data_IF_253699763413
#
_entry.id   IF_253699763413
#
_cell.length_a   1.000
_cell.length_b   1.000
_cell.length_c   1.000
_cell.angle_alpha   90.00
_cell.angle_beta   90.00
_cell.angle_gamma   90.00
#
_symmetry.space_group_name_H-M   'P 1'
#
loop_
_entity.id
_entity.type
_entity.pdbx_description
1 polymer ?
#
# COMPACT_ATOMS: atom_id res chain seq x y z
N UNK A 1 -10.05 35.23 12.42
CA UNK A 1 -10.81 34.16 11.67
C UNK A 1 -9.84 33.56 10.45
N UNK A 2 -8.85 32.92 10.48
CA UNK A 2 -8.10 32.21 9.32
C UNK A 2 -9.24 31.75 7.88
N UNK A 3 -8.86 31.54 6.88
CA UNK A 3 -9.54 30.76 5.81
C UNK A 3 -9.79 28.78 6.00
N UNK A 4 -8.79 29.04 6.91
CA UNK A 4 -8.95 27.72 7.65
C UNK A 4 -10.23 27.20 8.47
N UNK A 5 -10.03 28.40 9.39
CA UNK A 5 -11.16 27.92 10.37
C UNK A 5 -12.23 27.99 10.31
N UNK A 6 -12.78 29.09 9.00
CA UNK A 6 -14.13 29.06 8.53
C UNK A 6 -14.34 28.29 7.83
N UNK A 7 -13.69 27.17 7.42
CA UNK A 7 -14.30 26.00 6.44
C UNK A 7 -14.50 25.11 7.31
N UNK A 8 -12.97 24.52 8.02
CA UNK A 8 -13.61 23.68 9.12
C UNK A 8 -14.81 23.65 9.99
N UNK A 9 -15.39 24.98 10.21
CA UNK A 9 -16.63 25.57 10.86
C UNK A 9 -17.80 24.99 10.13
N UNK A 10 -17.71 25.55 8.72
CA UNK A 10 -19.10 25.04 7.58
C UNK A 10 -18.98 23.61 7.29
N UNK A 11 -17.92 23.24 7.40
CA UNK A 11 -18.46 21.27 7.35
C UNK A 11 -18.67 20.70 8.44
N UNK A 12 -18.47 21.30 9.37
CA UNK A 12 -18.49 20.60 10.63
C UNK A 12 -19.72 20.70 10.87
N UNK A 13 -20.65 22.44 10.81
CA UNK A 13 -22.11 22.86 10.86
C UNK A 13 -22.81 21.44 9.55
N UNK A 14 -22.39 21.45 8.38
CA UNK A 14 -23.19 20.43 7.33
C UNK A 14 -23.35 18.91 7.80
N UNK A 15 -22.36 18.60 8.31
CA UNK A 15 -21.83 16.85 8.70
C UNK A 15 -22.72 16.98 10.03
N UNK A 16 -23.14 17.49 11.38
CA UNK A 16 -24.26 18.04 12.43
C UNK A 16 -25.23 17.84 11.58
N UNK A 17 -25.45 19.02 10.80
CA UNK A 17 -26.77 19.06 10.35
C UNK A 17 -27.27 17.83 9.51
N UNK A 18 -26.68 17.12 9.16
CA UNK A 18 -26.80 15.81 8.26
C UNK A 18 -26.81 14.56 9.32
N UNK A 19 -25.93 13.87 10.14
CA UNK A 19 -25.81 12.98 10.43
C UNK A 19 -25.70 13.18 12.12
N UNK A 20 -25.64 14.25 12.30
CA UNK A 20 -26.16 14.37 13.93
C UNK A 20 -24.47 14.32 15.20
N UNK A 21 -23.87 14.37 14.27
CA UNK A 21 -22.47 14.42 14.80
C UNK A 21 -20.88 14.54 13.83
N UNK A 22 -19.94 15.05 14.17
CA UNK A 22 -19.39 15.13 13.07
C UNK A 22 -17.76 14.28 13.57
N UNK A 23 -17.00 14.34 12.74
CA UNK A 23 -15.61 13.22 12.75
C UNK A 23 -14.65 14.30 12.17
N UNK A 24 -13.70 14.05 12.78
CA UNK A 24 -12.06 14.42 11.70
C UNK A 24 -11.88 13.83 10.53
N UNK A 25 -12.68 12.74 10.35
CA UNK A 25 -12.61 12.20 8.73
C UNK A 25 -13.45 13.61 7.88
N UNK A 26 -14.82 13.77 8.31
CA UNK A 26 -15.67 14.54 7.65
C UNK A 26 -15.15 16.14 7.38
N UNK A 27 -14.38 16.42 8.03
CA UNK A 27 -13.36 17.58 7.96
C UNK A 27 -12.16 17.16 6.32
N UNK A 28 -11.67 15.85 6.83
CA UNK A 28 -10.69 16.18 6.08
C UNK A 28 -11.30 15.57 4.46
N UNK A 29 -11.99 15.04 4.38
CA UNK A 29 -13.09 14.97 3.28
C UNK A 29 -13.73 16.44 2.74
N UNK A 30 -14.08 17.05 3.28
CA UNK A 30 -14.84 18.38 3.15
C UNK A 30 -13.77 19.40 2.98
N UNK A 31 -12.77 19.44 3.41
CA UNK A 31 -11.53 20.30 2.32
C UNK A 31 -10.71 19.60 2.06
N UNK A 32 -11.22 18.52 1.47
CA UNK A 32 -10.65 17.90 -0.16
C UNK A 32 -8.69 17.59 0.32
N UNK A 33 -8.58 17.20 1.35
CA UNK A 33 -7.46 16.94 1.91
C UNK A 33 -7.76 15.61 1.61
N UNK A 34 -8.45 14.09 1.65
CA UNK A 34 -8.58 13.15 1.25
C UNK A 34 -9.82 12.73 0.07
N UNK A 35 -9.16 11.69 -0.57
CA UNK A 35 -10.06 11.76 -1.42
C UNK A 35 -10.98 10.38 -0.94
N UNK A 36 -12.04 10.72 -1.27
CA UNK A 36 -13.27 9.73 -0.80
C UNK A 36 -13.04 8.06 -1.06
N UNK A 37 -12.89 8.02 -2.24
CA UNK A 37 -12.34 6.46 -2.72
C UNK A 37 -11.06 5.94 -2.11
N UNK A 38 -10.07 6.79 -1.47
CA UNK A 38 -9.06 6.04 -0.69
C UNK A 38 -9.02 5.62 0.81
N UNK A 39 -9.84 7.05 1.31
CA UNK A 39 -10.87 6.60 2.53
C UNK A 39 -11.08 5.42 2.83
N UNK A 40 -12.12 4.75 1.73
CA UNK A 40 -13.39 3.72 1.39
C UNK A 40 -12.25 2.56 1.72
N UNK A 41 -11.03 2.50 0.35
CA UNK A 41 -10.16 1.68 0.87
C UNK A 41 -9.43 1.21 2.25
N UNK A 42 -9.42 2.65 3.20
CA UNK A 42 -8.69 2.40 4.17
C UNK A 42 -9.80 1.62 5.15
N UNK A 43 -11.01 2.19 5.45
CA UNK A 43 -11.75 1.31 5.94
C UNK A 43 -12.22 0.22 5.40
N UNK A 44 -12.15 -0.29 4.25
CA UNK A 44 -11.84 -1.52 4.02
C UNK A 44 -11.11 -2.68 4.37
N UNK A 45 -10.34 -2.03 4.80
CA UNK A 45 -8.98 -2.70 5.19
C UNK A 45 -8.02 -2.77 4.19
N UNK A 46 -7.66 -2.21 3.06
CA UNK A 46 -6.87 -2.43 1.78
C UNK A 46 -5.82 -1.42 2.06
N UNK A 47 -5.70 -0.39 3.09
CA UNK A 47 -4.53 0.17 3.40
C UNK A 47 -3.98 0.39 5.02
N UNK A 48 -2.81 0.53 5.22
CA UNK A 48 -2.42 0.40 6.43
C UNK A 48 -2.82 1.11 7.87
N UNK A 49 -3.15 2.82 7.03
CA UNK A 49 -3.15 3.84 7.96
C UNK A 49 -4.14 4.61 6.94
N UNK A 50 -4.56 6.14 7.73
CA UNK A 50 -5.41 6.89 6.96
C UNK A 50 -4.50 8.24 6.39
N UNK A 51 -3.25 8.17 7.54
CA UNK A 51 -2.37 9.18 6.84
C UNK A 51 -2.16 9.31 5.84
N UNK A 52 -1.78 8.05 5.26
CA UNK A 52 -1.18 7.77 3.83
C UNK A 52 -1.86 8.08 2.99
N UNK A 53 -3.15 8.25 2.94
CA UNK A 53 -4.47 8.50 2.26
C UNK A 53 -4.92 10.38 2.00
N UNK A 54 -4.19 11.11 2.84
CA UNK A 54 -4.22 12.68 2.99
C UNK A 54 -3.03 13.33 2.06
N UNK A 55 -3.70 14.31 1.75
CA UNK A 55 -3.00 15.26 0.35
C UNK A 55 -1.93 16.56 1.13
N UNK A 56 -2.15 16.43 2.77
CA UNK A 56 -1.55 17.51 3.46
C UNK A 56 -0.59 16.73 4.46
N UNK A 57 0.43 17.78 4.59
CA UNK A 57 1.76 17.56 6.34
C UNK A 57 0.69 17.13 7.53
N UNK A 58 1.68 16.36 7.92
CA UNK A 58 0.77 15.89 9.29
C UNK A 58 0.64 17.48 10.38
N UNK A 59 1.30 18.63 10.37
CA UNK A 59 0.89 19.27 11.15
C UNK A 59 -0.46 20.53 10.40
N UNK A 60 -0.50 20.62 9.18
CA UNK A 60 -1.69 21.05 8.75
C UNK A 60 -3.17 20.32 8.96
N UNK A 61 -2.84 18.76 9.59
CA UNK A 61 -3.96 17.75 9.48
C UNK A 61 -4.22 17.82 11.20
N UNK A 62 -3.65 18.67 11.94
CA UNK A 62 -3.39 19.08 13.43
C UNK A 62 -4.29 20.03 13.58
N UNK A 63 -3.93 21.29 12.84
CA UNK A 63 -4.21 22.56 12.90
C UNK A 63 -5.87 22.57 12.33
N UNK A 64 -6.05 21.85 11.80
CA UNK A 64 -7.91 21.31 11.40
C UNK A 64 -8.18 20.60 12.46
N UNK A 65 -8.18 19.65 12.93
CA UNK A 65 -8.60 18.81 14.10
C UNK A 65 -8.77 19.95 15.74
N UNK A 66 -7.18 20.52 15.76
CA UNK A 66 -7.62 21.42 17.08
C UNK A 66 -8.57 22.47 16.46
N UNK A 67 -8.75 23.49 15.35
CA UNK A 67 -10.14 23.71 14.84
C UNK A 67 -11.08 22.80 15.30
N UNK A 68 -11.01 22.01 14.89
CA UNK A 68 -13.20 21.07 15.07
C UNK A 68 -12.79 20.96 16.51
N UNK A 69 -11.87 20.55 17.36
CA UNK A 69 -12.13 20.48 18.64
C UNK A 69 -12.61 21.96 19.32
N UNK A 70 -11.88 22.71 18.97
CA UNK A 70 -12.10 24.30 19.67
C UNK A 70 -14.20 24.76 19.00
N UNK A 71 -14.43 24.66 17.79
CA UNK A 71 -15.73 25.27 17.25
C UNK A 71 -16.76 23.70 18.57
N UNK A 72 -16.16 22.52 18.36
CA UNK A 72 -17.58 21.77 18.83
C UNK A 72 -17.61 22.17 21.01
N UNK A 73 -16.61 22.42 21.18
CA UNK A 73 -16.74 22.88 22.43
C UNK A 73 -17.21 24.44 22.89
N UNK A 74 -17.53 25.25 21.51
CA UNK A 74 -18.23 26.28 21.55
C UNK A 74 -19.39 25.98 21.61
N UNK A 75 -19.65 25.01 21.00
CA UNK A 75 -20.99 24.79 20.29
C UNK A 75 -21.48 23.55 20.87
N UNK A 76 -21.17 23.60 22.39
CA UNK A 76 -21.48 22.31 23.57
C UNK A 76 -21.55 20.93 23.13
N UNK A 77 -20.67 20.90 22.64
CA UNK A 77 -20.43 18.91 21.64
C UNK A 77 -19.97 18.52 22.91
N UNK A 78 -20.11 17.31 22.86
CA UNK A 78 -19.24 16.13 23.91
C UNK A 78 -18.34 15.39 22.90
N UNK A 79 -17.36 15.07 23.61
CA UNK A 79 -16.24 14.13 22.81
C UNK A 79 -16.48 12.90 23.00
N UNK A 80 -16.32 11.92 22.46
CA UNK A 80 -17.15 10.35 22.08
C UNK A 80 -15.82 9.48 21.25
N UNK A 81 -15.70 8.75 22.04
CA UNK A 81 -14.49 7.72 21.29
C UNK A 81 -15.63 7.16 20.09
N UNK A 82 -14.49 6.60 19.17
CA UNK A 82 -15.18 5.70 18.07
C UNK A 82 -14.77 4.64 17.54
N UNK A 83 -15.17 3.43 17.59
CA UNK A 83 -14.88 2.38 17.81
C UNK A 83 -14.28 2.31 15.91
N UNK A 84 -13.45 2.09 15.28
CA UNK A 84 -12.88 1.75 13.99
C UNK A 84 -12.40 0.68 13.56
N UNK A 85 -13.03 -0.45 14.46
CA UNK A 85 -12.53 -2.27 14.49
C UNK A 85 -10.92 -2.48 14.30
N UNK A 86 -10.13 -1.68 15.07
CA UNK A 86 -8.76 -1.63 14.64
C UNK A 86 -8.39 -0.95 13.88
N UNK A 87 -8.74 -0.32 13.01
CA UNK A 87 -7.93 0.63 11.56
C UNK A 87 -7.17 1.74 12.45
N UNK A 88 -5.91 2.02 11.80
CA UNK A 88 -4.75 2.93 12.08
C UNK A 88 -4.67 3.97 11.55
N UNK A 89 -5.53 5.17 11.99
CA UNK A 89 -4.73 6.40 11.43
C UNK A 89 -3.56 6.84 11.43
N UNK A 90 -2.55 6.88 12.15
CA UNK A 90 -1.64 6.52 12.13
C UNK A 90 -0.86 5.83 12.93
N UNK A 91 0.86 5.63 12.63
CA UNK A 91 1.77 5.54 13.52
C UNK A 91 2.38 6.00 14.66
N UNK A 92 1.73 7.99 14.90
CA UNK A 92 1.88 8.89 15.64
C UNK A 92 0.57 9.25 17.04
N UNK A 93 0.94 7.99 18.34
CA UNK A 93 -0.37 8.09 19.16
C UNK A 93 -1.07 9.43 19.36
N UNK A 94 -0.35 10.39 18.90
CA UNK A 94 -1.31 11.39 19.07
C UNK A 94 -2.34 11.63 18.40
N UNK A 95 -1.88 11.82 16.89
CA UNK A 95 -2.54 11.87 15.58
C UNK A 95 -3.73 10.90 15.77
N UNK A 96 -3.49 8.87 16.16
CA UNK A 96 -4.34 8.43 16.40
C UNK A 96 -5.49 8.44 17.45
N UNK A 97 -5.02 8.83 18.41
CA UNK A 97 -5.97 9.20 19.41
C UNK A 97 -7.29 10.61 18.96
N UNK A 98 -6.21 11.73 18.33
CA UNK A 98 -7.20 13.10 17.98
C UNK A 98 -8.33 12.31 16.74
N UNK A 99 -7.92 11.49 15.79
CA UNK A 99 -8.74 10.92 14.79
C UNK A 99 -9.83 10.39 15.28
N UNK A 100 -9.76 9.18 16.23
CA UNK A 100 -10.82 8.40 16.72
C UNK A 100 -12.01 9.12 17.68
N UNK A 101 -12.03 10.52 18.15
CA UNK A 101 -12.94 11.61 18.87
C UNK A 101 -13.63 11.81 17.73
N UNK A 102 -15.35 12.00 18.43
CA UNK A 102 -16.13 12.14 17.38
C UNK A 102 -16.75 13.43 18.43
N UNK A 103 -17.81 14.35 17.57
CA UNK A 103 -18.03 15.48 18.72
C UNK A 103 -19.55 15.08 18.18
N UNK A 104 -20.60 14.94 19.36
CA UNK A 104 -21.96 14.99 19.46
C UNK A 104 -22.71 14.95 20.60
N UNK A 105 -24.01 15.95 20.42
CA UNK A 105 -24.72 16.12 21.66
C UNK A 105 -24.77 15.09 22.84
N UNK A 106 -24.75 13.89 22.07
CA UNK A 106 -24.97 12.75 22.69
C UNK A 106 -24.18 11.43 22.24
N UNK A 107 -24.40 10.65 23.16
CA UNK A 107 -23.32 8.64 22.57
C UNK A 107 -24.19 8.19 21.16
N UNK A 108 -25.52 8.78 20.83
CA UNK A 108 -25.82 8.37 19.43
C UNK A 108 -26.43 9.60 18.74
N UNK A 109 -26.63 9.80 17.50
CA UNK A 109 -26.58 8.60 16.53
C UNK A 109 -24.64 8.68 16.57
N UNK A 110 -24.02 7.18 16.23
CA UNK A 110 -22.78 7.10 15.92
C UNK A 110 -22.33 6.54 14.33
N UNK A 111 -21.24 6.87 13.89
CA UNK A 111 -20.73 6.26 12.95
C UNK A 111 -20.89 4.66 13.27
N UNK A 112 -20.97 4.43 12.25
CA UNK A 112 -21.19 2.67 11.38
C UNK A 112 -19.45 2.00 12.10
N UNK A 113 -19.63 1.60 13.08
CA UNK A 113 -18.36 0.78 12.95
C UNK A 113 -17.82 -0.29 11.31
N UNK A 114 -16.98 0.21 10.82
CA UNK A 114 -16.51 -0.91 9.97
C UNK A 114 -16.09 -1.67 10.11
N UNK A 115 -16.16 -3.00 8.75
CA UNK A 115 -15.99 -4.45 8.94
C UNK A 115 -14.95 -5.10 8.24
N UNK A 116 -13.53 -4.76 8.31
CA UNK A 116 -12.05 -4.53 7.70
C UNK A 116 -12.39 -6.13 7.26
N UNK A 117 -12.45 -6.77 6.50
CA UNK A 117 -12.24 -8.44 5.67
C UNK A 117 -11.62 -7.98 4.74
N UNK A 118 -11.11 -7.76 3.98
CA UNK A 118 -10.35 -7.44 2.76
C UNK A 118 -10.46 -8.64 2.43
N UNK A 119 -10.39 -8.77 0.67
CA UNK A 119 -10.30 -10.04 0.47
C UNK A 119 -9.95 -9.32 -1.55
N UNK A 120 -9.73 -10.09 -2.12
CA UNK A 120 -9.23 -9.64 -3.75
C UNK A 120 -9.48 -11.04 -4.36
N UNK A 121 -10.60 -10.92 -5.38
CA UNK A 121 -10.49 -12.13 -6.41
C UNK A 121 -9.69 -11.68 -7.47
N UNK A 122 -9.09 -12.78 -7.97
CA UNK A 122 -8.54 -12.22 -9.37
C UNK A 122 -8.54 -13.29 -10.69
N UNK A 123 -8.99 -12.90 -11.77
CA UNK A 123 -8.71 -13.90 -13.33
C UNK A 123 -7.32 -13.84 -13.83
N UNK A 124 -7.27 -15.11 -13.93
CA UNK A 124 -6.07 -15.26 -14.89
C UNK A 124 -5.94 -15.70 -16.25
N UNK A 125 -7.25 -15.84 -16.76
CA UNK A 125 -7.51 -15.98 -18.46
C UNK A 125 -7.66 -14.58 -18.91
N UNK A 126 -7.74 -13.69 -17.85
CA UNK A 126 -7.79 -11.90 -18.41
C UNK A 126 -6.45 -11.69 -17.86
N UNK A 127 -5.91 -10.46 -18.95
CA UNK A 127 -4.66 -9.77 -18.71
C UNK A 127 -4.73 -8.18 -19.41
N UNK A 128 -5.54 -8.40 -20.04
CA UNK A 128 -6.32 -6.60 -20.37
C UNK A 128 -6.71 -5.85 -19.38
N UNK A 129 -6.23 -4.58 -18.52
CA UNK A 129 -7.02 -4.03 -17.88
C UNK A 129 -8.22 -3.11 -18.65
N UNK A 130 -9.69 -2.86 -18.01
CA UNK A 130 -10.52 -2.40 -18.73
C UNK A 130 -11.00 -0.97 -18.84
N UNK A 131 -9.42 -0.45 -17.54
CA UNK A 131 -9.44 0.83 -17.65
C UNK A 131 -8.61 1.60 -18.46
N UNK A 132 -6.88 0.99 -18.78
CA UNK A 132 -5.89 1.51 -19.03
C UNK A 132 -5.39 0.53 -20.42
N UNK A 133 -6.05 -0.26 -20.62
CA UNK A 133 -6.34 -1.59 -21.57
C UNK A 133 -4.76 -1.95 -21.77
N UNK A 134 -3.60 -2.08 -20.99
CA UNK A 134 -2.64 -2.78 -20.51
C UNK A 134 -2.70 -3.76 -20.01
N UNK A 135 -1.72 -4.71 -20.93
CA UNK A 135 -0.98 -6.15 -20.36
C UNK A 135 -1.49 -6.22 -19.04
N UNK A 136 -1.73 -6.86 -18.11
CA UNK A 136 -0.91 -6.78 -16.12
C UNK A 136 -1.65 -8.18 -16.08
N UNK A 137 -0.80 -8.82 -15.03
CA UNK A 137 -0.99 -10.04 -14.46
C UNK A 137 -0.53 -9.46 -12.77
N UNK A 138 -1.93 -9.66 -11.83
CA UNK A 138 -3.13 -10.17 -11.84
C UNK A 138 -3.98 -9.56 -12.69
N UNK A 139 -5.15 -9.95 -13.32
CA UNK A 139 -6.03 -8.56 -13.15
C UNK A 139 -7.55 -8.75 -12.17
N UNK A 140 -7.50 -7.95 -11.25
CA UNK A 140 -8.34 -8.35 -10.14
C UNK A 140 -10.11 -7.65 -11.08
N UNK A 141 -10.55 -8.65 -10.51
CA UNK A 141 -12.10 -8.75 -10.71
C UNK A 141 -13.21 -8.01 -9.87
N UNK A 142 -13.76 -7.08 -10.40
CA UNK A 142 -14.56 -6.41 -9.32
C UNK A 142 -16.27 -6.93 -10.34
N UNK A 143 -17.63 -6.31 -9.84
CA UNK A 143 -18.45 -6.08 -10.06
C UNK A 143 -18.60 -5.08 -11.69
N UNK A 144 -17.41 -3.83 -11.66
CA UNK A 144 -17.04 -3.17 -12.91
C UNK A 144 -16.70 -3.66 -14.06
N UNK A 145 -16.29 -4.96 -14.19
CA UNK A 145 -15.23 -5.43 -15.00
C UNK A 145 -13.49 -6.17 -13.93
N UNK A 146 -12.76 -5.95 -15.15
CA UNK A 146 -11.43 -6.52 -14.57
C UNK A 146 -10.24 -5.54 -14.51
N UNK A 147 -9.55 -5.31 -13.92
CA UNK A 147 -8.80 -3.99 -13.47
C UNK A 147 -7.50 -4.86 -12.77
N UNK A 148 -6.43 -3.46 -13.53
CA UNK A 148 -5.25 -3.95 -12.79
C UNK A 148 -4.98 -3.75 -11.69
N UNK A 149 -3.52 -3.80 -10.71
CA UNK A 149 -3.65 -3.38 -9.61
C UNK A 149 -3.68 -1.48 -9.68
N UNK A 150 -2.93 -1.28 -10.30
CA UNK A 150 -2.92 0.31 -10.16
C UNK A 150 -4.55 1.03 -10.74
N UNK A 151 -5.24 0.47 -11.28
CA UNK A 151 -6.68 0.99 -12.09
C UNK A 151 -7.41 0.76 -11.04
N UNK A 152 -7.51 -0.29 -10.18
CA UNK A 152 -8.43 -0.83 -8.67
C UNK A 152 -7.92 0.18 -7.44
N UNK A 153 -6.89 0.45 -7.28
CA UNK A 153 -6.71 1.73 -6.63
C UNK A 153 -5.72 0.64 -5.80
N UNK A 154 -4.91 -0.17 -5.65
CA UNK A 154 -4.33 -1.37 -5.03
C UNK A 154 -2.93 -1.82 -5.87
N UNK A 155 -2.11 -0.65 -6.24
CA UNK A 155 -0.74 -0.21 -7.03
C UNK A 155 0.14 -0.14 -6.02
N UNK A 156 -0.46 0.32 -4.64
CA UNK A 156 0.94 0.22 -3.45
C UNK A 156 1.02 -1.24 -3.16
N UNK A 157 -0.20 -2.18 -3.51
CA UNK A 157 0.32 -3.86 -2.89
C UNK A 157 0.88 -4.21 -4.40
N UNK A 158 1.65 -5.29 -4.05
CA UNK A 158 2.24 -6.05 -5.06
C UNK A 158 1.59 -8.03 -4.77
N UNK A 159 1.31 -8.59 -5.94
CA UNK A 159 0.83 -9.98 -5.45
C UNK A 159 1.94 -11.03 -5.43
N UNK A 160 1.90 -11.52 -4.59
CA UNK A 160 2.56 -12.96 -4.09
C UNK A 160 1.90 -14.14 -4.64
N UNK A 161 2.41 -15.01 -5.39
CA UNK A 161 1.52 -15.99 -5.69
C UNK A 161 2.01 -17.31 -4.76
N UNK A 162 0.97 -18.54 -4.36
CA UNK A 162 1.28 -19.70 -3.56
C UNK A 162 2.40 -20.30 -4.20
N UNK A 163 3.15 -19.95 -5.09
CA UNK A 163 4.40 -21.06 -5.57
C UNK A 163 5.43 -21.11 -4.18
N UNK A 164 5.32 -20.04 -3.35
CA UNK A 164 6.62 -20.65 -2.65
C UNK A 164 5.44 -20.45 -0.92
N UNK A 165 5.33 -21.62 -0.24
CA UNK A 165 4.68 -21.41 1.03
C UNK A 165 4.98 -20.79 2.06
N UNK A 166 6.68 -20.82 1.86
CA UNK A 166 7.61 -20.45 3.03
C UNK A 166 7.63 -18.81 2.94
N UNK A 167 7.39 -18.50 1.71
CA UNK A 167 8.17 -16.91 1.42
C UNK A 167 5.99 -16.72 2.06
N UNK A 168 5.64 -16.96 1.43
CA UNK A 168 3.94 -16.83 1.60
C UNK A 168 3.88 -16.54 2.90
N UNK A 169 3.74 -17.74 3.96
CA UNK A 169 3.98 -18.10 5.54
C UNK A 169 4.95 -16.87 5.89
N UNK A 170 6.02 -16.47 5.63
CA UNK A 170 6.85 -15.25 5.73
C UNK A 170 6.09 -14.08 5.93
N UNK A 171 5.73 -13.58 4.66
CA UNK A 171 5.44 -12.38 3.98
C UNK A 171 3.61 -12.37 5.55
N UNK A 172 2.62 -12.97 5.09
CA UNK A 172 1.67 -12.95 6.11
C UNK A 172 2.10 -12.47 7.90
N UNK A 173 3.18 -13.20 7.98
CA UNK A 173 3.43 -13.04 9.46
C UNK A 173 4.16 -12.07 9.78
N UNK A 174 5.21 -11.36 8.85
CA UNK A 174 5.73 -9.99 9.19
C UNK A 174 5.22 -8.73 8.80
N UNK A 175 4.31 -9.02 7.79
CA UNK A 175 3.77 -7.71 7.20
C UNK A 175 2.57 -7.27 7.70
N UNK A 176 2.59 -5.49 7.36
CA UNK A 176 1.68 -4.76 8.35
C UNK A 176 0.13 -5.45 7.65
N UNK A 177 -0.45 -5.53 6.44
CA UNK A 177 -0.80 -6.17 5.58
C UNK A 177 -0.91 -6.78 4.87
N UNK A 178 -1.76 -7.94 4.75
CA UNK A 178 -1.64 -8.83 4.04
C UNK A 178 -3.08 -9.25 3.63
N UNK A 179 -3.37 -9.22 1.85
CA UNK A 179 -4.73 -9.33 2.19
C UNK A 179 -5.07 -11.04 0.97
N UNK A 180 -5.88 -11.68 1.19
CA UNK A 180 -6.02 -13.14 0.92
C UNK A 180 -6.64 -12.69 -0.53
N UNK A 181 -5.62 -13.47 -1.74
CA UNK A 181 -5.95 -13.61 -2.87
C UNK A 181 -6.95 -14.95 -3.35
N UNK A 182 -8.40 -14.79 -3.97
CA UNK A 182 -8.95 -15.81 -4.34
C UNK A 182 -8.60 -15.96 -5.76
N UNK A 183 -9.77 -16.97 -6.36
CA UNK A 183 -10.33 -17.20 -7.80
C UNK A 183 -11.52 -17.00 -7.77
N UNK A 184 -12.28 -15.99 -8.92
CA UNK A 184 -13.48 -15.67 -9.09
C UNK A 184 -14.68 -17.13 -9.13
N UNK A 185 -13.81 -18.08 -9.26
CA UNK A 185 -14.63 -19.26 -9.49
C UNK A 185 -14.04 -20.60 -9.03
N UNK A 186 -13.12 -20.27 -7.43
CA UNK A 186 -13.12 -21.50 -6.88
C UNK A 186 -13.00 -20.42 -4.84
N UNK A 187 -13.99 -21.48 -4.40
CA UNK A 187 -14.19 -20.72 -2.70
C UNK A 187 -12.76 -21.22 -2.22
N UNK A 188 -11.91 -22.23 -2.94
CA UNK A 188 -11.19 -22.74 -1.41
C UNK A 188 -9.69 -23.01 -2.06
N UNK A 189 -9.01 -22.47 -3.11
CA UNK A 189 -8.09 -22.60 -3.53
C UNK A 189 -7.55 -20.46 -3.30
N UNK A 190 -6.37 -20.85 -2.24
CA UNK A 190 -5.87 -19.16 -1.88
C UNK A 190 -4.81 -19.62 -3.49
N UNK A 191 -5.01 -18.17 -4.02
CA UNK A 191 -3.94 -18.46 -5.25
C UNK A 191 -2.80 -17.26 -4.85
N UNK A 192 -2.45 -16.69 -3.46
CA UNK A 192 -1.79 -15.77 -2.80
C UNK A 192 -2.20 -14.67 -2.07
N UNK A 193 -1.67 -13.89 -2.08
CA UNK A 193 -1.44 -12.73 -1.05
C UNK A 193 -1.26 -11.60 -2.17
N UNK A 194 -1.76 -10.38 -1.55
CA UNK A 194 -0.99 -9.29 -1.64
C UNK A 194 -0.68 -8.90 -0.55
N UNK A 195 0.07 -7.79 -0.50
CA UNK A 195 1.32 -7.16 0.52
C UNK A 195 2.39 -5.89 0.21
N UNK A 196 2.96 -5.06 1.00
CA UNK A 196 3.31 -4.74 0.06
C UNK A 196 5.27 -4.90 -0.15
N UNK A 197 5.64 -4.46 -1.02
CA UNK A 197 6.83 -5.21 -1.79
C UNK A 197 7.76 -5.23 -0.77
N UNK A 198 7.76 -4.56 0.29
CA UNK A 198 9.02 -4.28 0.89
C UNK A 198 9.22 -5.83 2.00
N UNK A 199 7.42 -6.16 2.16
CA UNK A 199 7.40 -7.18 3.06
C UNK A 199 7.82 -8.38 2.55
N UNK A 200 7.48 -8.70 1.42
CA UNK A 200 7.87 -9.59 0.46
C UNK A 200 9.32 -9.79 0.23
N UNK A 201 9.65 -8.75 -0.17
CA UNK A 201 11.42 -9.08 -0.22
C UNK A 201 12.13 -9.15 1.07
N UNK A 202 11.84 -8.13 2.46
CA UNK A 202 12.12 -8.84 3.76
C UNK A 202 12.06 -10.42 3.63
N UNK A 203 10.51 -11.15 3.49
CA UNK A 203 10.39 -11.84 3.89
C UNK A 203 11.07 -13.13 3.26
N UNK A 204 11.55 -12.70 1.76
CA UNK A 204 12.39 -13.31 0.56
C UNK A 204 13.81 -13.57 1.15
N UNK A 205 14.24 -12.35 1.82
CA UNK A 205 16.00 -12.76 2.39
C UNK A 205 15.74 -13.40 3.49
N UNK A 206 15.07 -13.79 4.46
CA UNK A 206 14.73 -14.20 5.61
C UNK A 206 15.21 -15.79 5.28
N UNK A 207 14.15 -15.92 4.61
CA UNK A 207 13.85 -17.36 3.42
C UNK A 207 14.97 -17.77 3.09
N UNK A 208 16.11 -16.99 2.34
CA UNK A 208 17.23 -17.55 2.02
C UNK A 208 18.39 -17.77 2.60
N UNK A 209 18.00 -17.50 3.94
CA UNK A 209 18.95 -17.25 5.32
C UNK A 209 18.65 -18.51 5.69
N UNK A 210 17.69 -18.92 6.09
CA UNK A 210 16.95 -20.18 7.04
C UNK A 210 16.94 -21.01 5.30
N UNK A 211 17.83 -21.61 4.84
CA UNK A 211 18.01 -22.67 3.95
C UNK A 211 16.66 -23.87 4.27
N UNK A 212 16.42 -24.51 3.21
CA UNK A 212 15.67 -25.90 2.68
C UNK A 212 14.18 -25.66 2.09
N UNK A 213 13.95 -25.76 1.55
CA UNK A 213 13.00 -27.09 1.24
C UNK A 213 12.57 -27.46 -0.57
N UNK A 214 12.58 -26.01 -1.44
CA UNK A 214 12.52 -26.13 -3.00
C UNK A 214 13.80 -25.66 -3.50
N UNK A 215 14.10 -26.99 -3.77
CA UNK A 215 15.86 -27.18 -4.64
C UNK A 215 15.20 -26.36 -6.33
N UNK A 216 14.49 -26.59 -6.66
CA UNK A 216 13.82 -25.25 -7.86
C UNK A 216 13.73 -24.62 -7.65
N UNK A 217 13.11 -23.80 -6.78
CA UNK A 217 12.93 -22.32 -6.50
C UNK A 217 14.28 -21.76 -5.97
N UNK A 218 15.12 -22.17 -5.32
CA UNK A 218 16.20 -21.93 -4.91
C UNK A 218 17.56 -22.17 -5.71
N UNK A 219 17.04 -23.00 -6.81
CA UNK A 219 18.21 -22.92 -8.08
C UNK A 219 18.09 -21.86 -9.27
N UNK A 220 16.46 -21.67 -9.40
CA UNK A 220 16.21 -20.41 -9.82
C UNK A 220 16.34 -19.28 -9.23
N UNK A 221 16.27 -19.19 -8.17
CA UNK A 221 16.74 -17.97 -7.35
C UNK A 221 18.30 -17.46 -7.45
N UNK A 222 18.84 -18.67 -7.18
CA UNK A 222 20.44 -17.96 -7.00
C UNK A 222 20.71 -17.80 -8.10
N UNK A 223 20.49 -17.94 -9.22
CA UNK A 223 21.04 -17.99 -11.18
C UNK A 223 20.15 -16.24 -11.28
N UNK A 224 18.79 -16.14 -10.69
CA UNK A 224 18.24 -15.23 -10.98
C UNK A 224 19.81 -13.69 -10.20
N UNK A 225 19.75 -14.13 -8.66
CA UNK A 225 20.10 -13.14 -8.32
C UNK A 225 21.88 -13.02 -8.67
N UNK A 226 22.58 -13.87 -8.85
CA UNK A 226 23.63 -14.05 -9.92
C UNK A 226 23.40 -12.89 -11.62
N UNK A 227 22.62 -12.96 -12.02
CA UNK A 227 22.00 -11.87 -13.15
C UNK A 227 21.60 -10.58 -12.79
N UNK A 228 21.20 -10.47 -11.69
CA UNK A 228 21.09 -9.51 -10.68
C UNK A 228 22.40 -8.83 -10.41
N UNK A 229 23.14 -9.29 -9.96
CA UNK A 229 24.18 -8.80 -9.18
C UNK A 229 25.20 -8.64 -10.50
N UNK A 230 25.21 -9.42 -11.51
CA UNK A 230 25.82 -9.38 -12.77
C UNK A 230 25.26 -7.27 -13.46
N UNK A 231 24.25 -7.47 -14.10
CA UNK A 231 23.42 -6.09 -14.32
C UNK A 231 23.79 -5.50 -13.41
N UNK A 232 23.52 -5.51 -12.26
CA UNK A 232 23.46 -4.48 -11.09
C UNK A 232 24.28 -4.31 -10.11
N UNK A 233 26.00 -4.44 -10.32
CA UNK A 233 27.50 -4.88 -9.19
C UNK A 233 27.26 -3.79 -7.85
N UNK A 234 26.16 -2.88 -7.80
CA UNK A 234 25.85 -2.14 -6.65
C UNK A 234 24.69 -2.09 -5.88
N UNK A 235 24.01 -3.24 -6.54
CA UNK A 235 22.79 -3.61 -6.05
C UNK A 235 23.55 -4.31 -4.46
N UNK A 236 22.42 -4.20 -3.32
CA UNK A 236 23.32 -4.82 -2.24
C UNK A 236 23.03 -6.20 -2.14
N UNK A 237 23.66 -7.63 -1.65
CA UNK A 237 23.40 -9.00 -1.77
C UNK A 237 21.79 -9.06 -1.50
N UNK A 238 21.15 -8.51 -0.03
CA UNK A 238 19.92 -8.55 0.40
C UNK A 238 18.97 -8.83 -0.53
N UNK A 239 19.42 -6.96 -1.03
CA UNK A 239 18.49 -6.47 -1.85
C UNK A 239 18.60 -7.56 -2.91
N UNK A 240 19.58 -7.80 -3.76
CA UNK A 240 19.57 -8.67 -5.12
C UNK A 240 18.67 -10.30 -4.83
N UNK A 241 18.71 -10.83 -3.53
CA UNK A 241 18.05 -12.08 -3.24
C UNK A 241 16.75 -11.75 -3.59
N UNK A 242 16.36 -11.05 -2.33
CA UNK A 242 15.16 -10.51 -2.14
C UNK A 242 14.33 -10.75 -3.61
N UNK A 243 15.19 -9.48 -4.76
CA UNK A 243 14.06 -9.45 -5.43
C UNK A 243 13.94 -10.92 -6.67
N UNK A 244 15.39 -11.52 -6.39
CA UNK A 244 15.62 -12.73 -7.21
C UNK A 244 14.61 -13.73 -6.63
N UNK A 245 14.38 -14.02 -5.51
CA UNK A 245 13.51 -15.10 -4.94
C UNK A 245 12.06 -14.72 -4.82
N UNK A 246 12.02 -13.39 -5.13
CA UNK A 246 10.85 -13.15 -5.14
C UNK A 246 10.19 -13.26 -7.00
N UNK A 247 11.32 -12.64 -8.03
CA UNK A 247 10.83 -13.08 -9.27
C UNK A 247 10.96 -14.73 -9.60
N UNK A 248 11.64 -15.36 -8.86
CA UNK A 248 11.69 -17.04 -8.84
C UNK A 248 10.24 -17.44 -8.79
N UNK A 249 9.54 -17.03 -7.97
CA UNK A 249 8.14 -17.07 -7.29
C UNK A 249 7.09 -16.84 -8.20
N UNK A 250 7.38 -15.89 -8.69
CA UNK A 250 6.35 -15.03 -9.81
C UNK A 250 6.43 -15.79 -11.58
N UNK A 251 7.87 -15.50 -11.72
CA UNK A 251 8.10 -16.66 -13.00
C UNK A 251 8.44 -17.89 -13.02
N UNK A 252 8.06 -18.63 -11.99
CA UNK A 252 7.83 -19.79 -12.13
C UNK A 252 7.25 -20.46 -13.38
N UNK A 253 6.35 -19.63 -13.82
CA UNK A 253 5.52 -20.08 -15.21
C UNK A 253 6.41 -19.65 -16.70
N UNK A 254 7.48 -18.80 -16.45
CA UNK A 254 8.60 -19.04 -17.48
C UNK A 254 9.63 -19.25 -17.04
N UNK A 255 10.79 -19.94 -16.41
CA UNK A 255 11.91 -19.43 -15.86
C UNK A 255 13.29 -19.03 -16.82
N UNK A 256 12.88 -19.32 -17.81
CA UNK A 256 14.03 -18.56 -19.07
C UNK A 256 13.59 -16.83 -19.08
N UNK A 257 12.60 -16.30 -19.11
CA UNK A 257 12.21 -15.07 -18.99
C UNK A 257 13.02 -14.16 -17.27
N UNK A 258 12.94 -15.21 -16.52
CA UNK A 258 13.35 -14.51 -15.07
C UNK A 258 15.55 -14.15 -15.43
N UNK A 259 15.59 -15.45 -16.46
CA UNK A 259 17.18 -14.61 -17.03
C UNK A 259 17.13 -13.42 -18.02
N UNK A 260 16.07 -13.20 -18.23
CA UNK A 260 16.45 -12.15 -19.03
C UNK A 260 16.32 -10.78 -18.94
N UNK A 261 17.72 -10.01 -19.80
CA UNK A 261 18.07 -8.77 -18.82
C UNK A 261 17.28 -7.49 -18.54
N UNK A 262 16.28 -7.78 -19.48
CA UNK A 262 14.74 -6.62 -19.33
C UNK A 262 13.65 -6.74 -18.41
N UNK A 263 13.70 -8.78 -18.04
CA UNK A 263 12.72 -9.22 -16.49
C UNK A 263 13.72 -8.81 -15.61
N UNK A 264 15.00 -8.51 -15.64
CA UNK A 264 15.99 -8.52 -14.42
C UNK A 264 15.65 -6.87 -14.14
N UNK A 265 15.36 -5.92 -15.35
CA UNK A 265 15.86 -4.33 -15.13
C UNK A 265 14.45 -4.09 -14.72
N UNK A 266 12.95 -4.75 -15.08
CA UNK A 266 11.79 -4.67 -15.05
C UNK A 266 11.67 -4.97 -13.22
N UNK A 267 12.13 -5.69 -12.88
CA UNK A 267 11.94 -6.01 -11.51
C UNK A 267 12.46 -5.28 -10.63
N UNK A 268 14.13 -5.28 -10.86
CA UNK A 268 15.04 -4.09 -10.10
C UNK A 268 13.96 -2.41 -10.06
N UNK A 269 13.67 -2.39 -11.07
CA UNK A 269 12.95 -0.96 -11.21
C UNK A 269 11.93 -0.78 -10.24
N UNK A 270 10.64 -2.31 -10.43
CA UNK A 270 9.66 -2.35 -9.32
C UNK A 270 10.14 -2.17 -8.23
N UNK A 271 11.26 -3.37 -7.59
CA UNK A 271 11.82 -3.35 -6.68
C UNK A 271 11.95 -1.46 -5.79
N UNK A 272 12.52 -0.95 -6.81
CA UNK A 272 13.58 0.43 -6.28
C UNK A 272 12.12 1.66 -6.32
N UNK A 273 11.36 1.03 -7.59
CA UNK A 273 9.81 2.01 -7.21
C UNK A 273 8.88 1.54 -6.19
N UNK A 274 8.85 0.85 -5.56
CA UNK A 274 8.21 0.75 -4.00
C UNK A 274 8.79 0.77 -2.62
N UNK A 275 10.12 0.47 -3.05
CA UNK A 275 10.41 0.83 -1.51
C UNK A 275 11.41 1.83 -1.19
N UNK A 276 12.14 2.30 -2.57
CA UNK A 276 13.13 3.79 -2.34
C UNK A 276 12.77 4.70 -2.64
N UNK A 277 11.25 4.98 -3.17
CA UNK A 277 10.47 5.77 -3.47
C UNK A 277 9.21 6.47 -2.96
N UNK A 278 8.77 7.83 -3.00
CA UNK A 278 7.58 8.05 -2.61
C UNK A 278 6.08 7.18 -3.06
N UNK A 279 6.21 6.72 -4.54
CA UNK A 279 5.60 5.79 -5.26
C UNK A 279 4.07 5.48 -4.97
N UNK A 280 4.18 4.42 -3.89
CA UNK A 280 2.73 3.97 -2.83
C UNK A 280 2.14 5.18 -2.34
N UNK A 281 2.98 6.11 -1.72
CA UNK A 281 2.51 7.36 -0.82
C UNK A 281 1.15 8.04 -2.04
N UNK A 282 2.06 8.18 -3.19
CA UNK A 282 1.64 8.94 -4.08
C UNK A 282 0.35 8.20 -4.64
N UNK A 283 0.06 6.85 -4.99
CA UNK A 283 -1.07 6.45 -5.02
C UNK A 283 -2.15 6.21 -3.91
N UNK A 284 -1.54 5.95 -2.70
CA UNK A 284 -2.94 6.45 -1.79
C UNK A 284 -3.16 7.64 -1.44
N UNK A 285 -2.39 9.13 -1.68
CA UNK A 285 -2.55 9.92 -1.76
C UNK A 285 -4.02 10.48 -3.09
N UNK A 286 -3.92 9.37 -4.17
CA UNK A 286 -5.23 9.55 -4.99
C UNK A 286 -4.24 10.33 -6.10
N UNK A 287 -2.84 10.52 -6.61
CA UNK A 287 -1.86 10.71 -7.54
C UNK A 287 -2.35 9.57 -8.38
N UNK A 288 -2.72 9.94 -9.92
CA UNK A 288 -2.81 8.27 -10.80
C UNK A 288 -1.54 8.20 -11.31
N UNK A 289 -1.58 6.73 -11.27
CA UNK A 289 -0.45 5.22 -11.49
C UNK A 289 0.42 5.91 -12.55
N UNK A 290 0.32 6.85 -13.83
CA UNK A 290 1.01 7.16 -14.70
C UNK A 290 2.03 8.15 -13.91
N UNK A 291 1.20 9.28 -13.61
CA UNK A 291 2.11 10.74 -12.83
C UNK A 291 2.92 10.38 -11.70
N UNK A 292 2.16 9.30 -10.61
CA UNK A 292 2.89 9.01 -9.76
C UNK A 292 4.87 8.28 -10.62
N UNK A 293 4.72 7.47 -11.60
CA UNK A 293 5.96 6.56 -11.59
C UNK A 293 6.96 7.87 -13.05
N UNK A 294 5.64 8.87 -13.47
CA UNK A 294 6.69 9.92 -13.75
C UNK A 294 7.53 10.58 -12.94
N UNK A 295 7.05 10.78 -11.86
CA UNK A 295 7.38 11.81 -10.78
C UNK A 295 8.73 11.10 -10.09
N UNK A 296 8.33 9.54 -9.84
CA UNK A 296 9.36 8.67 -9.50
C UNK A 296 10.52 8.40 -10.23
N UNK A 297 10.18 8.09 -11.37
CA UNK A 297 11.22 7.81 -12.33
C UNK A 297 12.37 8.52 -12.35
N UNK A 298 12.90 9.61 -12.13
CA UNK A 298 14.50 10.65 -12.11
C UNK A 298 15.13 9.25 -10.81
N UNK A 299 14.07 8.98 -10.18
CA UNK A 299 15.22 8.77 -8.57
C UNK A 299 15.26 7.28 -9.15
N UNK A 300 14.17 6.56 -9.66
CA UNK A 300 14.56 5.16 -9.94
C UNK A 300 16.05 5.01 -10.97
N UNK A 301 16.28 6.08 -12.11
CA UNK A 301 16.72 5.98 -12.70
C UNK A 301 18.36 6.26 -12.23
N UNK A 302 18.48 7.14 -10.97
CA UNK A 302 19.47 7.55 -10.42
C UNK A 302 19.96 6.22 -9.58
N UNK A 303 18.99 5.59 -8.76
CA UNK A 303 19.51 4.59 -7.96
C UNK A 303 20.19 3.49 -8.88
N UNK A 304 19.28 2.84 -9.91
CA UNK A 304 19.91 1.91 -10.38
C UNK A 304 21.00 1.90 -11.58
N UNK A 305 21.52 3.29 -12.04
CA UNK A 305 22.87 3.87 -12.39
C UNK A 305 24.05 4.24 -11.48
N UNK A 306 23.54 4.53 -10.15
CA UNK A 306 24.15 3.40 -9.23
C UNK A 306 24.69 2.51 -8.93
N UNK A 307 23.98 1.73 -8.66
CA UNK A 307 24.09 0.20 -8.98
C UNK A 307 24.65 -0.36 -10.11
N UNK A 308 24.16 -0.33 -11.54
CA UNK A 308 25.02 -0.35 -12.70
C UNK A 308 26.93 0.03 -12.56
N UNK A 309 27.26 1.29 -12.27
CA UNK A 309 28.41 1.83 -11.84
C UNK A 309 29.39 1.20 -10.52
N UNK A 310 28.59 0.07 -10.59
CA UNK A 310 29.16 -1.09 -8.95
C UNK A 310 28.97 -0.01 -7.06
N UNK A 311 28.82 1.40 -7.71
CA UNK A 311 28.55 1.99 -5.93
C UNK A 311 27.53 1.44 -5.27
N UNK A 312 28.15 0.58 -4.00
CA UNK A 312 27.36 0.38 -2.84
C UNK A 312 26.55 1.32 -2.35
N UNK A 313 25.35 1.90 -2.13
CA UNK A 313 24.95 3.17 -1.12
C UNK A 313 25.05 1.98 -0.01
N UNK A 314 25.76 2.09 1.08
CA UNK A 314 25.65 1.72 2.14
C UNK A 314 24.81 2.28 3.44
N UNK A 315 23.89 3.90 2.92
CA UNK A 315 23.03 4.72 3.85
C UNK A 315 21.72 4.45 2.94
N UNK A 316 21.44 3.64 2.37
CA UNK A 316 20.16 3.13 2.03
C UNK A 316 19.19 2.66 3.22
N UNK A 317 18.46 3.47 3.21
CA UNK A 317 17.57 2.83 4.78
C UNK A 317 17.32 1.31 4.63
N UNK A 318 17.94 0.92 5.87
CA UNK A 318 18.14 -0.36 5.91
C UNK A 318 16.41 -0.70 6.18
N UNK A 319 16.11 -1.85 5.56
CA UNK A 319 14.48 -1.93 5.66
C UNK A 319 14.25 -2.60 6.34
N UNK A 320 14.49 -2.67 7.72
CA UNK A 320 14.42 -2.94 8.92
C UNK A 320 13.99 -1.68 9.98
N UNK A 321 14.19 -0.69 9.67
CA UNK A 321 13.64 0.75 9.91
C UNK A 321 12.02 1.45 10.08
#
# INVERSE_FOLDING_TARGET
MSGLDSRVEQIADDALADQQFVTPLDVMLGLGWAAKAKVDLWLAGFVTSLDRCLRVTPTATHDAIDTLSAWAHESGLQPWETDYAGLAFSDDPAYERAFRIRWAPSDTPAPKTPSPRPTVRIEYLKVDCDNCGGIHKPIVSTNGGGFCLDCAGLGHLVYLPAGDAALTRRTTKTARLTIAVGRVHTRRSLEGVLAEQRDIEYAAQQCLADDHRNAHTDDLGRNTADGIRAEFPGCPPARAGGIARFLAVYGGYSPNACKHPDTICEWAAASVRHIDTGYDNLILSGVGPLDARRRVQPRVDDILGTWRSGIIDLDAPDPVR
#
